data_IF_894472114010
#
_entry.id   IF_894472114010
#
_cell.length_a   1.000
_cell.length_b   1.000
_cell.length_c   1.000
_cell.angle_alpha   90.00
_cell.angle_beta   90.00
_cell.angle_gamma   90.00
#
_symmetry.space_group_name_H-M   'P 1'
#
loop_
_entity.id
_entity.type
_entity.pdbx_description
1 polymer ?
#
# COMPACT_ATOMS: atom_id res chain seq x y z
N UNK A 1 -35.78 -40.80 -32.23
CA UNK A 1 -34.15 -40.53 -32.06
C UNK A 1 -34.72 -38.71 -32.16
N UNK A 2 -34.99 -38.22 -30.80
CA UNK A 2 -34.26 -37.26 -30.65
C UNK A 2 -33.70 -36.98 -29.44
N UNK A 3 -32.26 -36.93 -29.35
CA UNK A 3 -31.70 -37.33 -28.04
C UNK A 3 -30.48 -36.51 -29.11
N UNK A 4 -29.99 -35.28 -28.77
CA UNK A 4 -28.62 -34.82 -29.14
C UNK A 4 -28.59 -33.13 -28.76
N UNK A 5 -29.35 -32.23 -28.89
CA UNK A 5 -29.14 -30.97 -28.68
C UNK A 5 -28.99 -30.06 -27.44
N UNK A 6 -29.52 -31.10 -26.29
CA UNK A 6 -29.33 -30.44 -25.47
C UNK A 6 -28.28 -31.00 -24.33
N UNK A 7 -27.62 -31.83 -25.03
CA UNK A 7 -26.01 -31.88 -23.98
C UNK A 7 -24.83 -30.71 -24.58
N UNK A 8 -25.26 -30.26 -26.06
CA UNK A 8 -24.15 -29.07 -26.62
C UNK A 8 -24.54 -27.87 -25.87
N UNK A 9 -24.93 -27.45 -25.38
CA UNK A 9 -25.74 -25.94 -24.39
C UNK A 9 -24.91 -26.17 -23.40
N UNK A 10 -24.87 -27.62 -22.65
CA UNK A 10 -24.46 -27.36 -21.02
C UNK A 10 -22.67 -27.68 -21.13
N UNK A 11 -22.19 -27.88 -22.29
CA UNK A 11 -20.68 -27.81 -22.29
C UNK A 11 -20.33 -26.19 -22.72
N UNK A 12 -21.16 -25.68 -23.61
CA UNK A 12 -20.64 -24.56 -23.55
C UNK A 12 -20.49 -23.28 -22.59
N UNK A 13 -21.62 -23.45 -21.30
CA UNK A 13 -21.65 -23.13 -20.18
C UNK A 13 -20.57 -23.48 -19.22
N UNK A 14 -20.33 -24.12 -19.37
CA UNK A 14 -18.94 -24.82 -18.77
C UNK A 14 -17.99 -24.21 -19.07
N UNK A 15 -17.78 -24.17 -20.35
CA UNK A 15 -16.46 -23.32 -21.12
C UNK A 15 -16.45 -21.85 -20.47
N UNK A 16 -17.37 -20.94 -20.75
CA UNK A 16 -17.57 -19.83 -19.97
C UNK A 16 -17.22 -19.41 -18.59
N UNK A 17 -17.44 -20.08 -17.59
CA UNK A 17 -17.36 -20.30 -16.44
C UNK A 17 -15.38 -20.25 -15.91
N UNK A 18 -15.07 -21.10 -16.88
CA UNK A 18 -13.50 -21.42 -16.95
C UNK A 18 -12.73 -20.44 -17.80
N UNK A 19 -13.00 -19.18 -18.04
CA UNK A 19 -12.16 -17.76 -18.67
C UNK A 19 -12.78 -16.66 -16.95
N UNK A 20 -12.91 -17.34 -15.79
CA UNK A 20 -12.51 -16.41 -14.77
C UNK A 20 -10.70 -15.67 -14.59
N UNK A 21 -10.88 -15.04 -15.73
CA UNK A 21 -9.73 -14.49 -15.46
C UNK A 21 -8.81 -14.74 -14.73
N UNK A 22 -7.56 -15.01 -14.55
CA UNK A 22 -6.63 -15.69 -13.72
C UNK A 22 -5.88 -14.66 -13.17
N UNK A 23 -6.24 -13.18 -12.18
CA UNK A 23 -5.87 -12.40 -11.59
C UNK A 23 -5.34 -12.69 -10.42
N UNK A 24 -3.83 -13.68 -10.59
CA UNK A 24 -3.69 -14.40 -9.21
C UNK A 24 -2.35 -13.41 -9.33
N UNK A 25 -2.08 -12.41 -8.04
CA UNK A 25 -1.02 -12.25 -7.49
C UNK A 25 -0.19 -13.65 -6.91
N UNK A 26 1.13 -13.60 -7.43
CA UNK A 26 1.77 -14.65 -6.72
C UNK A 26 2.80 -14.66 -5.52
N UNK A 27 2.61 -15.33 -4.74
CA UNK A 27 4.18 -15.27 -3.40
C UNK A 27 4.63 -16.16 -3.74
N UNK A 28 6.23 -16.60 -3.65
CA UNK A 28 6.91 -17.18 -3.65
C UNK A 28 7.66 -17.43 -2.53
N UNK A 29 7.89 -18.43 -1.73
CA UNK A 29 8.46 -19.06 -0.12
C UNK A 29 10.04 -18.92 -0.09
N UNK A 30 11.00 -17.60 0.34
CA UNK A 30 12.22 -17.36 0.58
C UNK A 30 12.75 -17.92 2.13
N UNK A 31 14.25 -18.19 2.37
CA UNK A 31 14.28 -18.56 3.17
C UNK A 31 15.22 -17.49 3.53
N UNK A 32 14.83 -16.95 4.39
CA UNK A 32 15.49 -15.01 5.38
C UNK A 32 16.49 -15.25 6.48
N UNK A 33 17.58 -14.78 6.55
CA UNK A 33 18.46 -14.60 8.11
C UNK A 33 17.85 -13.18 8.15
N UNK A 34 16.68 -13.43 9.60
CA UNK A 34 16.76 -11.88 10.33
C UNK A 34 17.92 -11.36 10.45
N UNK A 35 18.75 -9.89 9.90
CA UNK A 35 19.71 -9.15 9.98
C UNK A 35 19.95 -9.01 11.44
N UNK A 36 19.06 -8.59 12.98
CA UNK A 36 19.17 -8.14 14.20
C UNK A 36 19.27 -9.90 14.86
N UNK A 37 18.73 -10.50 14.81
CA UNK A 37 18.96 -11.97 15.18
C UNK A 37 19.56 -13.20 14.98
N UNK A 38 19.64 -13.28 13.46
CA UNK A 38 20.06 -14.69 13.31
C UNK A 38 19.07 -15.96 12.79
N UNK A 39 17.77 -15.47 13.45
CA UNK A 39 17.07 -16.19 13.43
C UNK A 39 16.52 -16.80 12.06
N UNK A 40 16.87 -17.86 11.16
CA UNK A 40 16.25 -18.16 9.55
C UNK A 40 14.43 -18.68 9.87
N UNK A 41 13.95 -17.95 8.91
CA UNK A 41 12.61 -18.53 8.79
C UNK A 41 11.91 -18.29 7.58
N UNK A 42 10.86 -18.88 7.00
CA UNK A 42 10.42 -18.53 5.67
C UNK A 42 9.35 -17.58 5.66
N UNK A 43 9.75 -16.56 4.49
CA UNK A 43 9.22 -15.22 4.06
C UNK A 43 8.80 -15.55 2.81
N UNK A 44 7.70 -14.57 2.53
CA UNK A 44 7.15 -14.57 1.02
C UNK A 44 7.54 -13.46 0.24
N UNK A 45 8.42 -13.75 -1.00
CA UNK A 45 8.51 -13.01 -1.57
C UNK A 45 7.50 -12.42 -2.78
N UNK A 46 7.51 -11.15 -3.76
CA UNK A 46 6.53 -11.41 -5.18
C UNK A 46 7.70 -12.45 -5.83
N UNK A 47 6.66 -12.94 -6.47
CA UNK A 47 6.83 -13.75 -7.73
C UNK A 47 6.08 -13.31 -9.14
N UNK A 48 4.89 -13.07 -8.89
CA UNK A 48 4.09 -12.39 -10.24
C UNK A 48 3.26 -11.95 -9.84
N UNK A 49 2.94 -11.01 -10.85
CA UNK A 49 1.51 -9.83 -10.65
C UNK A 49 1.64 -9.19 -12.24
N UNK A 50 -0.16 -8.63 -12.51
CA UNK A 50 -0.17 -7.72 -13.87
C UNK A 50 -0.89 -6.86 -13.49
N UNK A 51 -1.07 -5.74 -14.42
CA UNK A 51 -1.59 -4.42 -14.41
C UNK A 51 -3.28 -4.57 -13.51
N UNK A 52 -3.78 -5.54 -13.38
CA UNK A 52 -4.93 -5.38 -12.66
C UNK A 52 -5.12 -4.85 -11.53
N UNK A 53 -3.34 -5.27 -10.52
CA UNK A 53 -3.36 -4.74 -9.70
C UNK A 53 -3.71 -3.33 -9.14
N UNK A 54 -3.53 -2.09 -10.13
CA UNK A 54 -3.85 -0.90 -10.19
C UNK A 54 -5.29 -0.59 -10.86
N UNK A 55 -6.38 -1.38 -10.71
CA UNK A 55 -7.58 -1.68 -10.56
C UNK A 55 -8.26 -1.92 -9.23
N UNK A 56 -7.66 -2.47 -8.02
CA UNK A 56 -7.97 -2.73 -6.87
C UNK A 56 -8.54 -1.70 -5.95
N UNK A 57 -9.50 -1.79 -5.34
CA UNK A 57 -9.98 -0.92 -4.63
C UNK A 57 -9.00 0.27 -3.78
N UNK A 58 -8.40 -0.39 -3.18
CA UNK A 58 -7.54 0.63 -2.62
C UNK A 58 -6.63 1.62 -3.80
N UNK A 59 -6.47 1.56 -4.93
CA UNK A 59 -6.30 3.24 -5.45
C UNK A 59 -6.61 3.77 -5.30
N UNK A 60 -7.73 3.92 -4.34
CA UNK A 60 -8.54 5.50 -3.96
C UNK A 60 -7.05 5.58 -3.02
N UNK A 61 -6.96 4.72 -2.24
CA UNK A 61 -5.83 5.62 -1.26
C UNK A 61 -4.44 5.53 -1.66
N UNK A 62 -4.17 5.24 -3.14
CA UNK A 62 -2.88 5.64 -4.07
C UNK A 62 -2.11 4.27 -3.48
N UNK A 63 -2.56 3.17 -3.36
CA UNK A 63 -1.89 1.65 -2.47
C UNK A 63 -1.98 0.71 -3.66
N UNK A 64 -1.06 0.33 -4.37
CA UNK A 64 -1.03 -0.87 -4.49
C UNK A 64 -0.28 -1.86 -4.26
N UNK A 65 -1.23 -3.34 -4.68
CA UNK A 65 -0.08 -4.66 -4.68
C UNK A 65 1.52 -4.24 -4.40
N UNK A 66 2.33 -5.18 -3.70
CA UNK A 66 2.19 -5.49 -2.78
C UNK A 66 1.88 -5.14 -1.13
N UNK A 67 1.83 -3.77 -1.34
CA UNK A 67 1.24 -3.17 -0.17
C UNK A 67 -0.20 -3.02 0.38
N UNK A 68 -0.60 -3.52 -0.30
CA UNK A 68 -2.08 -4.08 0.15
C UNK A 68 -2.13 -5.51 0.96
N UNK A 69 -0.85 -6.48 1.00
CA UNK A 69 -1.44 -7.86 1.43
C UNK A 69 -0.18 -7.56 2.25
N UNK A 70 -0.81 -8.88 3.25
CA UNK A 70 -0.36 -9.19 4.69
C UNK A 70 1.28 -9.39 4.66
N UNK A 71 1.61 -9.66 3.86
CA UNK A 71 3.01 -10.64 3.33
C UNK A 71 3.92 -9.45 3.52
N UNK A 72 3.87 -8.29 2.97
CA UNK A 72 4.95 -7.17 2.49
C UNK A 72 5.33 -6.62 3.88
N UNK A 73 5.21 -6.67 4.92
CA UNK A 73 5.98 -6.87 6.26
C UNK A 73 6.54 -8.05 6.94
N UNK A 74 7.85 -8.13 6.75
CA UNK A 74 8.59 -9.01 7.28
C UNK A 74 8.60 -9.01 8.40
N UNK A 75 8.55 -9.84 9.42
CA UNK A 75 8.63 -9.80 10.93
C UNK A 75 8.99 -11.17 11.35
N UNK A 76 10.35 -10.86 12.08
CA UNK A 76 11.01 -12.36 13.26
C UNK A 76 9.90 -12.48 13.99
N UNK A 77 10.08 -13.68 13.89
CA UNK A 77 8.87 -14.83 15.28
C UNK A 77 10.02 -14.98 16.38
N UNK A 78 11.60 -14.48 16.62
CA UNK A 78 11.90 -14.84 17.49
C UNK A 78 12.67 -13.38 18.47
N UNK A 79 12.67 -12.31 17.22
CA UNK A 79 13.08 -11.07 18.02
C UNK A 79 12.31 -9.58 17.59
N UNK A 80 10.99 -9.84 16.86
CA UNK A 80 10.38 -8.91 16.67
C UNK A 80 10.50 -7.56 15.46
N UNK A 81 11.86 -7.79 14.94
CA UNK A 81 12.47 -6.47 14.19
C UNK A 81 11.76 -6.94 13.05
N UNK A 82 11.26 -5.68 12.55
CA UNK A 82 10.17 -5.98 11.36
C UNK A 82 10.22 -4.62 10.58
N UNK A 83 10.25 -5.22 9.17
CA UNK A 83 10.76 -3.97 7.92
C UNK A 83 9.85 -4.52 7.15
N UNK A 84 9.35 -3.81 6.00
CA UNK A 84 8.94 -4.28 4.30
C UNK A 84 9.97 -4.69 4.40
N UNK A 85 9.20 -5.43 3.16
CA UNK A 85 9.89 -7.04 2.65
C UNK A 85 11.79 -6.45 1.84
N UNK A 86 11.57 -6.06 1.08
CA UNK A 86 13.33 -5.31 0.58
C UNK A 86 13.30 -4.29 1.62
N UNK A 87 13.57 -3.87 2.87
CA UNK A 87 14.24 -3.14 3.88
C UNK A 87 14.54 -4.16 4.71
N UNK A 88 14.36 -5.54 5.02
CA UNK A 88 14.48 -6.34 5.59
C UNK A 88 15.50 -7.05 5.96
N UNK A 89 16.96 -7.12 4.68
CA UNK A 89 18.00 -7.35 4.56
C UNK A 89 19.35 -6.96 5.44
N UNK A 90 19.06 -5.75 6.05
CA UNK A 90 20.05 -5.30 6.62
C UNK A 90 19.61 -4.13 7.76
N UNK A 91 20.60 -3.46 8.80
CA UNK A 91 20.12 -2.56 10.06
C UNK A 91 21.24 -1.98 9.18
N UNK A 92 21.14 -0.37 9.02
CA UNK A 92 21.56 0.53 8.88
C UNK A 92 22.77 0.75 9.98
N UNK A 93 24.19 1.41 9.17
CA UNK A 93 25.39 1.25 10.20
C UNK A 93 25.01 2.45 11.43
N UNK A 94 25.40 1.43 13.01
CA UNK A 94 25.40 2.49 13.69
C UNK A 94 23.76 1.96 14.71
N UNK A 95 22.86 1.94 13.55
CA UNK A 95 21.50 1.81 13.88
C UNK A 95 20.98 0.47 14.96
N UNK A 96 21.72 -0.57 15.29
CA UNK A 96 21.98 -1.67 16.25
C UNK A 96 21.46 -1.77 17.85
N UNK A 97 21.87 -0.93 18.20
CA UNK A 97 21.61 -0.14 19.53
C UNK A 97 20.34 -0.23 19.27
N UNK A 98 19.93 0.92 18.82
CA UNK A 98 18.79 1.72 18.62
C UNK A 98 17.36 1.00 18.73
N UNK A 99 17.37 0.02 17.20
CA UNK A 99 16.84 -1.43 17.00
C UNK A 99 16.59 -2.35 18.32
N UNK A 100 17.78 -2.51 18.92
CA UNK A 100 17.44 -3.27 20.63
C UNK A 100 16.72 -2.09 21.90
N UNK A 101 16.76 -1.03 21.38
CA UNK A 101 16.07 -0.74 22.82
C UNK A 101 14.08 -0.43 22.49
N UNK A 102 14.18 -0.04 20.82
CA UNK A 102 12.94 -0.51 20.43
C UNK A 102 12.42 -1.52 20.52
N UNK A 103 13.08 -2.67 20.32
CA UNK A 103 12.76 -4.00 20.81
C UNK A 103 12.41 -5.01 22.02
N UNK A 104 13.11 -4.16 23.16
CA UNK A 104 12.92 -4.30 24.43
C UNK A 104 12.02 -4.03 25.11
N UNK A 105 11.11 -2.45 24.27
CA UNK A 105 10.00 -2.04 24.77
C UNK A 105 8.56 -2.71 24.49
N UNK A 106 8.80 -3.25 23.85
CA UNK A 106 7.47 -4.42 22.37
C UNK A 106 7.06 -5.51 23.48
N UNK A 107 5.78 -5.56 23.62
CA UNK A 107 5.37 -7.00 24.37
C UNK A 107 5.98 -8.20 23.47
N UNK A 108 6.10 -9.21 23.86
CA UNK A 108 6.51 -10.35 23.39
C UNK A 108 4.73 -10.94 22.64
N UNK A 109 4.36 -10.87 21.75
CA UNK A 109 3.21 -11.50 21.12
C UNK A 109 3.56 -13.03 21.15
N UNK A 110 2.97 -14.23 21.61
CA UNK A 110 3.00 -15.51 21.49
C UNK A 110 2.88 -16.06 20.58
N UNK A 111 3.40 -16.33 19.45
CA UNK A 111 3.21 -17.75 18.28
C UNK A 111 3.66 -18.77 17.99
N UNK A 112 3.23 -19.35 17.71
CA UNK A 112 3.47 -20.96 17.81
C UNK A 112 3.92 -21.49 16.05
N UNK A 113 3.94 -20.55 15.00
CA UNK A 113 3.96 -20.37 13.54
C UNK A 113 4.22 -19.45 13.24
N UNK A 114 3.95 -18.60 11.95
CA UNK A 114 4.81 -18.40 10.61
C UNK A 114 4.61 -17.09 11.04
N UNK A 115 5.51 -15.93 10.50
CA UNK A 115 5.58 -14.77 10.77
C UNK A 115 3.51 -13.55 10.57
N UNK A 116 2.94 -14.24 9.11
CA UNK A 116 1.80 -13.92 8.97
C UNK A 116 0.62 -13.86 10.33
N UNK A 117 0.99 -14.82 11.02
CA UNK A 117 -0.20 -15.03 12.34
C UNK A 117 0.37 -14.03 13.07
N UNK A 118 1.08 -12.78 13.08
CA UNK A 118 1.03 -11.84 13.89
C UNK A 118 0.63 -10.55 13.38
N UNK A 119 -0.35 -9.94 14.13
CA UNK A 119 -1.33 -8.96 13.72
C UNK A 119 -0.82 -8.31 12.87
N UNK A 120 -1.60 -7.61 11.67
CA UNK A 120 -0.62 -6.48 11.15
C UNK A 120 -0.84 -5.21 11.46
N UNK A 121 -1.76 -4.72 12.26
CA UNK A 121 -1.35 -3.50 13.40
C UNK A 121 0.17 -3.50 13.82
N UNK A 122 0.21 -4.71 14.71
CA UNK A 122 1.56 -5.24 15.52
C UNK A 122 2.26 -5.01 14.66
N UNK A 123 2.47 -5.55 13.61
CA UNK A 123 3.98 -5.61 12.68
C UNK A 123 4.20 -3.88 12.36
N UNK A 124 2.89 -3.36 11.73
CA UNK A 124 3.13 -1.77 11.28
C UNK A 124 3.83 -0.95 12.31
N UNK A 125 3.12 -1.48 13.78
CA UNK A 125 4.06 -0.44 14.87
C UNK A 125 5.27 -0.70 15.16
N UNK A 126 5.84 -2.03 14.83
CA UNK A 126 7.20 -2.31 15.16
C UNK A 126 8.05 -1.80 14.03
N UNK A 127 7.25 -1.35 13.07
CA UNK A 127 8.15 -1.14 11.76
C UNK A 127 8.04 0.53 12.03
N UNK A 128 7.20 0.95 12.22
CA UNK A 128 7.54 2.67 12.35
C UNK A 128 8.49 3.04 13.69
N UNK A 129 8.58 2.26 14.04
CA UNK A 129 9.64 2.56 15.41
C UNK A 129 10.85 2.16 15.00
N UNK A 130 10.53 0.86 14.34
CA UNK A 130 12.38 0.90 13.36
C UNK A 130 12.99 1.97 12.43
N UNK A 131 12.13 2.51 11.77
CA UNK A 131 12.13 3.21 10.69
C UNK A 131 12.19 4.60 11.02
N UNK A 132 11.71 5.15 12.46
CA UNK A 132 12.00 6.23 13.22
C UNK A 132 13.91 6.45 13.39
N UNK A 133 14.22 5.38 13.55
CA UNK A 133 15.67 5.04 13.50
C UNK A 133 16.60 5.67 12.13
N UNK A 134 15.48 4.80 11.20
CA UNK A 134 16.36 5.14 9.90
C UNK A 134 15.84 6.40 9.41
N UNK A 135 17.02 7.29 8.64
CA UNK A 135 16.66 8.44 7.77
C UNK A 135 15.97 7.93 6.89
N UNK A 136 14.81 8.51 6.72
CA UNK A 136 13.69 8.43 5.74
C UNK A 136 13.34 9.65 5.21
N UNK A 137 12.87 9.62 4.17
CA UNK A 137 12.55 10.98 3.79
C UNK A 137 10.54 11.14 3.72
N UNK A 138 10.00 12.51 3.34
CA UNK A 138 8.74 12.58 3.35
C UNK A 138 8.13 11.84 2.65
N UNK A 139 8.69 11.44 1.20
CA UNK A 139 8.18 10.71 0.41
C UNK A 139 7.31 8.94 1.03
N UNK A 140 8.36 8.66 1.57
CA UNK A 140 8.62 7.28 2.88
C UNK A 140 7.64 7.46 3.71
N UNK A 141 7.63 8.61 4.38
CA UNK A 141 7.08 8.47 5.37
C UNK A 141 4.85 8.66 4.95
N UNK A 142 4.94 9.26 3.35
CA UNK A 142 3.35 9.38 3.16
C UNK A 142 3.20 8.66 3.15
N UNK A 143 3.86 7.16 2.29
CA UNK A 143 3.76 6.25 1.72
C UNK A 143 3.35 4.95 2.87
N UNK A 144 3.76 5.02 3.84
CA UNK A 144 4.28 4.39 5.51
C UNK A 144 2.87 4.54 6.12
N UNK A 145 2.46 5.79 5.79
CA UNK A 145 1.02 6.11 6.83
C UNK A 145 0.11 5.84 5.99
N UNK A 146 -0.19 5.94 4.87
CA UNK A 146 -1.69 5.26 3.91
C UNK A 146 -1.57 3.84 4.01
N UNK A 147 -0.53 3.14 4.02
CA UNK A 147 -0.22 1.81 3.93
C UNK A 147 -0.51 1.34 5.36
N UNK A 148 -0.47 1.99 6.12
CA UNK A 148 -0.75 1.48 7.67
C UNK A 148 -2.17 2.02 7.90
N UNK A 149 -2.70 3.52 7.27
CA UNK A 149 -4.63 3.56 7.86
C UNK A 149 -5.05 2.46 6.66
N UNK A 150 -4.71 2.04 5.53
CA UNK A 150 -5.45 0.69 5.02
C UNK A 150 -5.35 0.06 5.53
N UNK A 151 -4.48 -0.72 6.58
CA UNK A 151 -4.44 -2.44 7.16
C UNK A 151 -4.60 -1.62 8.19
N UNK A 152 -4.79 -0.91 9.34
CA UNK A 152 -5.50 -0.56 10.56
C UNK A 152 -7.00 -0.54 10.27
N UNK A 153 -7.56 0.01 9.25
CA UNK A 153 -9.10 0.33 8.22
C UNK A 153 -9.43 -1.60 8.28
N UNK A 154 -8.40 -2.07 7.38
CA UNK A 154 -9.24 -3.70 7.48
C UNK A 154 -9.74 -4.63 8.41
N UNK A 155 -8.67 -4.39 9.51
CA UNK A 155 -8.47 -5.04 10.64
C UNK A 155 -9.47 -4.17 12.18
N UNK A 156 -10.17 -3.12 11.13
CA UNK A 156 -11.55 -2.41 12.24
C UNK A 156 -11.21 -1.35 13.43
N UNK A 157 -9.57 -1.01 13.32
CA UNK A 157 -9.18 0.15 14.07
C UNK A 157 -9.06 1.54 13.29
N UNK A 158 -10.51 1.89 13.31
CA UNK A 158 -10.79 2.75 12.71
C UNK A 158 -10.30 4.53 13.20
N UNK A 159 -10.35 4.34 14.46
CA UNK A 159 -9.48 5.72 14.85
C UNK A 159 -8.30 5.52 14.61
N UNK A 160 -7.07 4.60 15.11
CA UNK A 160 -5.64 3.97 14.86
C UNK A 160 -5.67 4.52 13.11
N UNK A 161 -6.43 4.04 11.98
CA UNK A 161 -6.63 4.75 10.81
C UNK A 161 -6.67 6.01 10.25
N UNK A 162 -7.45 5.98 10.67
CA UNK A 162 -7.78 7.78 10.89
C UNK A 162 -6.35 8.59 11.40
N UNK A 163 -5.74 8.63 12.44
CA UNK A 163 -4.68 8.79 12.62
C UNK A 163 -3.38 8.55 11.44
N UNK A 164 -3.37 7.64 11.32
CA UNK A 164 -2.28 7.45 9.87
C UNK A 164 -2.52 8.21 8.52
N UNK A 165 -3.55 8.39 8.34
CA UNK A 165 -4.15 9.14 7.40
C UNK A 165 -4.24 10.42 7.89
N UNK A 166 -3.94 11.51 8.72
CA UNK A 166 -3.66 12.24 9.16
C UNK A 166 -1.52 12.52 9.06
N UNK A 167 -1.66 11.91 9.78
CA UNK A 167 0.31 11.49 9.11
C UNK A 167 0.72 11.97 8.06
N UNK A 168 -0.05 10.90 7.26
CA UNK A 168 0.04 10.63 5.56
C UNK A 168 -0.23 12.23 5.04
N UNK A 169 -1.04 12.24 5.58
CA UNK A 169 -1.41 14.31 4.91
C UNK A 169 -1.08 15.20 5.39
N UNK A 170 -0.10 15.32 6.60
CA UNK A 170 0.87 16.24 6.88
C UNK A 170 2.26 16.29 6.08
N UNK A 171 2.50 14.78 5.92
CA UNK A 171 4.01 14.30 4.99
C UNK A 171 3.37 15.32 3.59
N UNK A 172 2.63 14.66 2.74
CA UNK A 172 2.07 15.00 1.31
C UNK A 172 2.22 16.93 1.79
N UNK A 173 1.58 16.98 2.41
CA UNK A 173 1.50 18.81 2.59
C UNK A 173 2.59 19.18 2.56
N UNK A 174 4.01 18.59 3.36
CA UNK A 174 5.25 19.38 3.50
C UNK A 174 6.30 18.65 1.93
N UNK A 175 5.70 17.31 1.39
CA UNK A 175 5.91 17.62 0.06
C UNK A 175 5.43 18.73 -0.67
N UNK A 176 4.24 18.88 -1.16
CA UNK A 176 3.74 20.11 -1.72
C UNK A 176 4.49 21.28 -1.61
N UNK A 177 4.70 21.89 -0.40
CA UNK A 177 5.50 23.32 -0.11
C UNK A 177 7.08 22.69 -0.87
N UNK A 178 7.85 21.75 -1.12
CA UNK A 178 8.68 21.76 -1.97
C UNK A 178 9.10 22.09 -3.30
N UNK A 179 10.20 22.74 -3.66
CA UNK A 179 9.95 23.30 -5.53
C UNK A 179 10.65 21.62 -6.18
N UNK A 180 10.99 20.97 -5.69
CA UNK A 180 12.04 19.77 -6.18
C UNK A 180 10.33 18.43 -6.38
N UNK A 181 9.41 19.09 -5.90
CA UNK A 181 8.27 17.94 -6.33
C UNK A 181 7.09 18.59 -7.28
N UNK A 182 7.90 20.28 -7.69
CA UNK A 182 6.40 20.50 -8.88
C UNK A 182 6.01 19.45 -9.42
N UNK A 183 7.03 18.85 -10.26
CA UNK A 183 6.76 17.40 -11.48
C UNK A 183 5.68 16.35 -10.65
N UNK A 184 5.65 16.34 -9.81
CA UNK A 184 4.30 15.60 -9.47
C UNK A 184 3.55 16.03 -8.33
N UNK A 185 3.39 17.81 -8.23
CA UNK A 185 2.09 18.03 -7.69
C UNK A 185 0.55 17.22 -7.92
N UNK A 186 0.65 17.18 -9.27
CA UNK A 186 -0.31 16.35 -9.46
C UNK A 186 -1.11 15.10 -8.36
N UNK A 187 -0.08 14.34 -8.47
CA UNK A 187 0.06 13.28 -7.70
C UNK A 187 0.05 13.44 -6.35
N UNK A 188 0.59 14.57 -5.91
CA UNK A 188 0.14 15.16 -4.52
C UNK A 188 -1.05 15.15 -3.64
N UNK A 189 -1.39 16.39 -4.62
CA UNK A 189 -2.89 16.99 -4.33
C UNK A 189 -3.72 16.04 -4.76
N UNK A 190 -3.88 14.23 -5.44
CA UNK A 190 -4.65 13.67 -5.83
C UNK A 190 -4.33 13.06 -3.90
N UNK A 191 -3.48 12.30 -3.75
CA UNK A 191 -3.14 12.02 -2.36
C UNK A 191 -3.88 12.58 -0.96
N UNK A 192 -3.64 14.29 -0.75
CA UNK A 192 -4.06 14.99 0.03
C UNK A 192 -5.58 14.83 0.10
N UNK A 193 -6.01 14.99 -1.20
CA UNK A 193 -7.75 14.72 -1.50
C UNK A 193 -8.41 13.22 -0.94
N UNK A 194 -7.27 12.55 -1.54
CA UNK A 194 -7.65 10.78 -0.60
C UNK A 194 -8.15 10.62 0.71
N UNK A 195 -6.61 11.24 0.80
CA UNK A 195 -6.82 11.66 2.46
C UNK A 195 -7.84 11.75 3.12
N UNK A 196 -7.88 13.19 2.69
CA UNK A 196 -9.38 13.92 3.36
C UNK A 196 -10.59 13.43 3.20
N UNK A 197 -10.60 13.14 2.06
CA UNK A 197 -12.05 12.10 1.50
C UNK A 197 -12.14 11.01 2.43
N UNK A 198 -11.10 9.67 3.08
CA UNK A 198 -11.10 8.63 3.82
C UNK A 198 -11.48 9.32 5.33
N UNK A 199 -11.06 10.30 5.59
CA UNK A 199 -11.38 11.33 7.27
C UNK A 199 -12.87 12.20 6.76
N UNK A 200 -13.29 12.05 6.16
CA UNK A 200 -14.58 12.27 5.74
C UNK A 200 -14.41 14.42 6.17
N UNK A 201 -13.70 15.16 5.53
CA UNK A 201 -13.12 16.05 5.22
C UNK A 201 -13.78 15.94 3.23
N UNK A 202 -15.03 16.02 2.95
CA UNK A 202 -15.42 16.01 1.44
C UNK A 202 -15.04 17.53 1.11
N UNK A 203 -15.24 18.53 1.74
CA UNK A 203 -14.98 19.68 1.15
C UNK A 203 -13.36 20.04 1.01
N UNK A 204 -12.49 19.49 2.02
CA UNK A 204 -11.11 19.94 1.41
C UNK A 204 -10.86 19.24 0.49
N UNK A 205 -11.06 17.73 0.51
CA UNK A 205 -11.03 16.38 -0.63
C UNK A 205 -11.37 17.16 -1.96
N UNK A 206 -12.54 17.55 -2.10
CA UNK A 206 -13.11 18.14 -3.52
C UNK A 206 -12.22 19.73 -4.02
N UNK A 207 -12.24 20.59 -3.02
CA UNK A 207 -10.83 21.71 -3.34
C UNK A 207 -9.67 20.75 -3.70
N UNK A 208 -8.48 19.71 -3.59
CA UNK A 208 -7.89 19.40 -3.63
C UNK A 208 -8.11 18.58 -4.72
N UNK A 209 -8.84 17.95 -5.29
CA UNK A 209 -9.23 17.18 -6.61
C UNK A 209 -9.39 17.93 -7.32
N UNK A 210 -10.23 18.94 -7.64
CA UNK A 210 -10.17 20.07 -8.60
C UNK A 210 -9.24 21.12 -8.87
N UNK A 211 -8.25 21.01 -8.18
CA UNK A 211 -7.13 21.95 -8.02
C UNK A 211 -6.02 20.88 -8.89
N UNK A 212 -5.85 19.58 -8.14
CA UNK A 212 -5.16 18.41 -9.67
C UNK A 212 -5.41 18.30 -10.48
N UNK A 213 -6.50 18.50 -10.36
CA UNK A 213 -7.10 18.38 -12.32
C UNK A 213 -6.62 19.32 -13.39
N UNK A 214 -6.48 20.32 -13.09
CA UNK A 214 -5.32 21.51 -13.75
C UNK A 214 -4.48 20.96 -13.38
N UNK A 215 -3.74 20.59 -12.99
CA UNK A 215 -2.04 20.17 -13.02
C UNK A 215 -1.82 19.23 -14.09
N UNK A 216 -0.42 19.41 -14.06
CA UNK A 216 -0.23 18.00 -14.91
C UNK A 216 1.05 17.55 -14.69
N UNK A 217 1.13 16.14 -14.31
CA UNK A 217 2.63 15.30 -13.83
C UNK A 217 3.45 15.64 -14.99
N UNK A 218 4.63 15.89 -14.74
CA UNK A 218 6.06 15.61 -15.28
C UNK A 218 6.81 15.73 -14.73
N UNK A 219 7.73 14.96 -14.82
CA UNK A 219 8.65 14.01 -14.80
C UNK A 219 9.99 14.91 -15.73
N UNK A 220 10.80 15.70 -15.58
CA UNK A 220 11.97 15.95 -16.48
C UNK A 220 12.51 14.61 -17.08
N UNK A 221 12.70 14.59 -18.22
CA UNK A 221 13.81 13.46 -18.81
C UNK A 221 12.50 12.08 -18.74
N UNK A 222 11.38 11.67 -17.85
CA UNK A 222 10.68 10.32 -18.49
C UNK A 222 10.03 10.36 -19.67
N UNK A 223 9.60 9.62 -19.97
CA UNK A 223 9.04 8.85 -21.20
C UNK A 223 7.21 10.02 -21.01
N UNK A 224 7.27 10.02 -22.61
CA UNK A 224 6.31 10.93 -23.00
C UNK A 224 4.99 9.92 -22.45
N UNK A 225 4.79 8.35 -23.22
CA UNK A 225 3.85 7.71 -23.20
C UNK A 225 3.63 7.11 -21.90
N UNK A 226 4.74 7.37 -20.62
CA UNK A 226 4.57 6.95 -19.03
C UNK A 226 4.06 8.19 -18.82
N UNK A 227 4.18 9.21 -19.05
CA UNK A 227 3.62 10.64 -18.82
C UNK A 227 2.17 10.59 -18.97
N UNK A 228 1.97 10.46 -20.27
CA UNK A 228 0.47 10.79 -20.59
C UNK A 228 -0.25 9.55 -19.47
N UNK A 229 0.34 8.28 -19.82
CA UNK A 229 -0.74 7.49 -18.57
C UNK A 229 -0.80 7.88 -17.84
N UNK A 230 -0.18 8.30 -16.61
CA UNK A 230 0.08 8.43 -15.46
C UNK A 230 -1.06 9.78 -15.72
N UNK A 231 -0.72 10.51 -16.16
CA UNK A 231 -1.95 11.62 -15.73
C UNK A 231 -3.17 11.35 -16.23
N UNK A 232 -3.24 10.62 -17.39
CA UNK A 232 -4.55 9.91 -17.50
C UNK A 232 -4.88 9.00 -16.67
N UNK A 233 -4.40 8.02 -16.03
CA UNK A 233 -4.66 7.59 -14.55
C UNK A 233 -5.29 8.03 -13.26
N UNK A 234 -4.84 9.31 -12.78
CA UNK A 234 -4.79 10.59 -12.21
C UNK A 234 -6.14 11.38 -12.14
N UNK A 235 -6.24 11.74 -13.32
CA UNK A 235 -7.55 12.32 -14.15
C UNK A 235 -8.70 11.14 -14.09
N UNK A 236 -8.58 10.06 -14.55
CA UNK A 236 -9.62 8.74 -14.06
C UNK A 236 -10.09 8.73 -12.88
N UNK A 237 -9.04 8.47 -11.87
CA UNK A 237 -9.25 8.37 -10.05
C UNK A 237 -10.20 9.62 -9.88
N UNK A 238 -9.20 11.41 -10.13
CA UNK A 238 -10.18 12.38 -9.90
C UNK A 238 -11.24 12.39 -10.18
N UNK A 239 -11.78 11.87 -11.21
CA UNK A 239 -13.08 12.45 -11.73
C UNK A 239 -14.13 11.33 -10.84
N UNK A 240 -13.69 10.12 -11.04
CA UNK A 240 -14.01 9.01 -9.86
C UNK A 240 -14.42 9.76 -8.57
N UNK A 241 -13.70 10.45 -7.92
CA UNK A 241 -14.00 11.00 -6.39
C UNK A 241 -14.89 12.08 -6.52
N UNK A 242 -14.70 12.90 -7.60
CA UNK A 242 -15.23 14.24 -7.38
C UNK A 242 -16.91 13.62 -7.93
N UNK A 243 -16.91 12.72 -8.58
CA UNK A 243 -18.73 11.89 -8.66
C UNK A 243 -19.09 11.55 -7.41
N UNK A 244 -18.27 10.82 -6.75
CA UNK A 244 -18.78 9.98 -5.78
C UNK A 244 -19.21 11.15 -4.60
N UNK A 245 -18.36 12.42 -4.14
CA UNK A 245 -18.48 13.41 -3.61
C UNK A 245 -19.79 14.00 -4.12
N UNK A 246 -19.84 14.47 -4.95
CA UNK A 246 -21.02 15.36 -5.44
C UNK A 246 -22.29 14.83 -5.56
N UNK A 247 -22.48 13.32 -5.74
CA UNK A 247 -23.79 12.28 -5.36
C UNK A 247 -24.30 11.91 -4.60
N UNK A 248 -23.53 11.78 -3.56
CA UNK A 248 -23.24 11.84 -2.08
C UNK A 248 -23.93 13.09 -1.22
N UNK A 249 -24.33 14.14 -1.62
CA UNK A 249 -25.15 14.95 -1.27
C UNK A 249 -26.85 15.07 -1.20
#
# INVERSE_FOLDING_TARGET
>A
MRVKHTLLIKWVVLLIISCVLCFATTWSPVKIKCPYCGTKSVYYQVNSYGSYIYDYPSKFEYIFWPYTDGRILYCCRKCWFTCFAWDFFSIPEGERNGVKKVLSKLAVYETNGDYDVIPMYYRLLIAENIYQLYEKDDDFWCHFYRVKGYHLANEGKVAEAAESRKKALQYGATMIAQPANAGISKELFYIQGAMQYMLADKTGALANFKYARQLEYNIPGADSIRLQNINQYLNDLIAQYIEKIETQK
#
